data_IF_048207998329
#
_entry.id   IF_048207998329
#
_cell.length_a   1.000
_cell.length_b   1.000
_cell.length_c   1.000
_cell.angle_alpha   90.00
_cell.angle_beta   90.00
_cell.angle_gamma   90.00
#
_symmetry.space_group_name_H-M   'P 1'
#
loop_
_entity.id
_entity.type
_entity.pdbx_description
1 polymer ?
#
# COMPACT_ATOMS: atom_id res chain seq x y z
N UNK A 1 -2.04 -0.98 17.06
CA UNK A 1 -1.99 0.10 17.65
C UNK A 1 -0.85 1.00 17.39
N UNK A 2 -0.35 1.73 17.07
CA UNK A 2 0.68 2.78 16.48
C UNK A 2 0.31 4.26 17.72
N UNK A 3 1.66 4.80 18.03
CA UNK A 3 1.50 5.64 18.61
C UNK A 3 1.29 7.13 18.31
N UNK A 4 0.92 6.94 15.98
CA UNK A 4 0.85 8.31 15.91
C UNK A 4 -0.12 8.17 14.74
N UNK A 5 -0.76 9.02 14.26
CA UNK A 5 -1.72 8.67 13.19
C UNK A 5 -0.62 8.35 11.44
N UNK A 6 -1.60 7.17 11.23
CA UNK A 6 -1.42 6.59 10.08
C UNK A 6 -1.92 6.87 8.64
N UNK A 7 -2.18 7.88 7.99
CA UNK A 7 -2.62 8.40 6.86
C UNK A 7 -3.20 6.90 6.05
N UNK A 8 -2.22 6.24 5.90
CA UNK A 8 -2.86 5.11 5.21
C UNK A 8 -3.60 4.10 5.96
N UNK A 9 -3.30 2.34 5.84
CA UNK A 9 -4.08 1.33 6.28
C UNK A 9 -3.58 0.97 7.59
N UNK A 10 -3.89 0.94 8.60
CA UNK A 10 -3.44 0.40 10.18
C UNK A 10 -3.81 -1.23 9.92
N UNK A 11 -2.95 -1.62 10.34
CA UNK A 11 -2.96 -2.80 10.40
C UNK A 11 -3.38 -3.67 12.13
N UNK A 12 -4.20 -4.65 12.04
CA UNK A 12 -4.61 -5.16 13.19
C UNK A 12 -3.69 -6.72 13.40
N UNK A 13 -2.11 -6.07 13.77
CA UNK A 13 -1.34 -7.25 14.00
C UNK A 13 -1.66 -8.13 14.83
N UNK A 14 -0.57 -9.34 14.79
CA UNK A 14 -0.29 -10.30 15.79
C UNK A 14 0.27 -9.15 17.55
N UNK A 15 1.01 -8.09 17.29
CA UNK A 15 1.18 -7.65 18.41
C UNK A 15 0.21 -6.88 18.98
N UNK A 16 -1.10 -6.43 18.52
CA UNK A 16 -2.29 -5.89 18.82
C UNK A 16 -3.12 -6.69 19.24
N UNK A 17 -3.15 -7.93 18.82
CA UNK A 17 -4.17 -9.66 19.10
C UNK A 17 -3.26 -9.80 20.56
N UNK A 18 -2.09 -10.33 20.17
CA UNK A 18 -1.48 -10.59 21.66
C UNK A 18 -1.38 -9.66 23.23
N UNK A 19 -1.16 -8.62 22.80
CA UNK A 19 -1.93 -7.10 23.56
C UNK A 19 -3.01 -7.22 24.47
N UNK A 20 -3.78 -7.50 23.60
CA UNK A 20 -5.37 -7.89 23.80
C UNK A 20 -5.46 -8.68 24.85
N UNK A 21 -5.27 -10.03 24.02
CA UNK A 21 -5.19 -11.40 24.72
C UNK A 21 -4.65 -11.23 26.12
N UNK A 22 -3.51 -10.66 26.16
CA UNK A 22 -2.81 -10.29 27.40
C UNK A 22 -3.26 -9.69 28.73
N UNK A 23 -4.34 -8.37 28.34
CA UNK A 23 -4.95 -7.74 28.84
C UNK A 23 -6.46 -8.64 29.91
N UNK A 24 -6.27 -9.82 29.28
CA UNK A 24 -7.71 -10.44 29.94
C UNK A 24 -9.08 -9.98 29.94
N UNK A 25 -9.15 -8.30 29.40
CA UNK A 25 -10.53 -8.20 29.04
C UNK A 25 -11.16 -8.92 27.82
N UNK A 26 -10.83 -9.86 27.34
CA UNK A 26 -11.47 -10.49 26.23
C UNK A 26 -11.39 -11.76 26.10
N UNK A 27 -12.48 -12.99 26.23
CA UNK A 27 -12.43 -14.37 26.06
C UNK A 27 -11.86 -15.04 25.39
N UNK A 28 -11.85 -14.56 23.97
CA UNK A 28 -11.15 -14.70 23.08
C UNK A 28 -10.75 -13.75 21.85
N UNK A 29 -9.59 -13.56 21.21
CA UNK A 29 -9.50 -12.98 20.23
C UNK A 29 -9.48 -14.26 18.61
N UNK A 30 -10.29 -13.91 17.63
CA UNK A 30 -10.50 -14.34 16.37
C UNK A 30 -9.24 -14.23 15.64
N UNK A 31 -8.58 -15.45 15.42
CA UNK A 31 -7.29 -15.43 15.09
C UNK A 31 -7.18 -14.98 13.32
N UNK A 32 -8.44 -15.23 13.17
CA UNK A 32 -8.65 -14.87 11.66
C UNK A 32 -8.81 -13.22 11.13
N UNK A 33 -9.07 -12.34 12.80
CA UNK A 33 -8.76 -11.04 12.65
C UNK A 33 -7.31 -10.31 12.44
N UNK A 34 -6.25 -11.28 12.92
CA UNK A 34 -4.48 -10.78 12.86
C UNK A 34 -4.08 -11.04 11.85
N UNK A 35 -3.92 -9.98 11.33
CA UNK A 35 -3.24 -9.29 9.92
C UNK A 35 -1.76 -9.46 9.91
N UNK A 36 -1.17 -9.74 8.59
CA UNK A 36 0.06 -10.15 8.24
C UNK A 36 0.35 -8.84 8.65
N UNK A 37 1.83 -8.32 8.83
CA UNK A 37 2.95 -7.38 8.89
C UNK A 37 3.94 -7.52 8.19
N UNK A 38 4.99 -7.10 8.01
CA UNK A 38 6.28 -7.21 7.04
C UNK A 38 7.04 -6.69 7.52
N UNK A 39 6.40 -5.34 7.58
CA UNK A 39 7.57 -3.84 8.30
C UNK A 39 8.34 -4.55 9.94
N UNK A 40 9.83 -4.57 9.82
CA UNK A 40 10.78 -5.09 10.29
C UNK A 40 10.59 -6.48 10.85
N UNK A 41 9.83 -6.88 9.71
CA UNK A 41 9.61 -8.90 9.95
C UNK A 41 11.39 -8.98 9.43
N UNK A 42 11.60 -9.97 10.22
CA UNK A 42 13.11 -10.75 10.05
C UNK A 42 14.43 -10.12 10.15
N UNK A 43 14.27 -8.72 10.82
CA UNK A 43 15.02 -7.59 10.45
C UNK A 43 15.99 -7.65 11.80
N UNK A 44 15.81 -8.49 12.82
CA UNK A 44 16.72 -8.56 13.90
C UNK A 44 16.53 -7.54 15.18
N UNK A 45 17.20 -7.77 16.47
CA UNK A 45 17.14 -7.17 17.45
C UNK A 45 17.66 -5.37 17.40
N UNK A 46 18.67 -5.43 16.47
CA UNK A 46 19.02 -4.13 16.13
C UNK A 46 17.99 -3.15 15.75
N UNK A 47 17.21 -3.66 14.76
CA UNK A 47 15.57 -3.46 14.20
C UNK A 47 14.83 -2.55 15.40
N UNK A 48 14.98 -2.92 16.44
CA UNK A 48 14.35 -2.81 17.48
C UNK A 48 14.88 -1.50 18.60
N UNK A 49 16.48 -2.37 18.70
CA UNK A 49 17.48 -1.71 19.57
C UNK A 49 17.49 0.12 19.06
N UNK A 50 17.34 0.46 17.86
CA UNK A 50 16.88 1.48 17.66
C UNK A 50 18.25 2.38 16.43
N UNK A 51 18.68 0.76 15.76
CA UNK A 51 19.85 1.15 14.91
C UNK A 51 19.31 1.31 13.62
N UNK A 52 18.72 2.78 13.14
CA UNK A 52 18.10 2.77 11.83
C UNK A 52 18.82 2.60 10.61
N UNK A 53 19.30 1.52 9.50
CA UNK A 53 20.26 0.91 8.64
C UNK A 53 19.10 2.10 7.76
N UNK A 54 19.43 2.99 6.69
CA UNK A 54 19.47 3.27 5.17
C UNK A 54 19.55 1.80 4.24
N UNK A 55 20.31 1.23 4.12
CA UNK A 55 19.96 -0.10 3.45
C UNK A 55 19.05 -0.98 3.11
N UNK A 56 18.08 -0.86 4.65
CA UNK A 56 16.67 -1.44 4.68
C UNK A 56 15.87 -0.64 4.18
N UNK A 57 14.75 -1.33 3.48
CA UNK A 57 13.80 -1.13 2.89
C UNK A 57 12.90 -0.24 3.63
N UNK A 58 13.08 -0.31 4.86
CA UNK A 58 12.02 0.29 6.27
C UNK A 58 12.41 1.79 6.25
N UNK A 59 13.48 1.93 5.83
CA UNK A 59 14.18 3.25 6.25
C UNK A 59 14.13 4.04 4.72
N UNK A 60 14.72 5.36 4.33
CA UNK A 60 15.02 5.99 3.44
C UNK A 60 16.23 7.12 3.28
N UNK A 61 17.06 7.32 2.10
CA UNK A 61 17.72 8.19 2.40
C UNK A 61 17.14 9.93 1.86
N UNK A 62 17.01 10.79 2.42
CA UNK A 62 16.48 12.19 1.80
C UNK A 62 17.16 12.69 1.18
N UNK A 63 18.27 12.43 0.37
CA UNK A 63 19.08 12.91 -0.49
C UNK A 63 18.46 12.30 -1.61
N UNK A 64 18.16 11.03 -1.63
CA UNK A 64 18.10 10.53 -3.37
C UNK A 64 16.84 9.87 -3.12
N UNK A 65 16.07 9.75 -2.09
CA UNK A 65 14.83 8.96 -2.60
C UNK A 65 13.29 9.79 -1.99
N UNK A 66 13.47 11.04 -2.30
CA UNK A 66 12.59 12.17 -1.51
C UNK A 66 10.98 11.64 -2.17
N UNK A 67 10.96 10.65 -3.14
CA UNK A 67 9.30 10.88 -3.96
C UNK A 67 9.09 9.28 -4.07
N UNK A 68 9.59 8.24 -3.58
CA UNK A 68 9.22 6.53 -3.60
C UNK A 68 7.95 6.64 -2.92
N UNK A 69 7.61 5.46 -3.27
CA UNK A 69 6.55 4.55 -2.63
C UNK A 69 6.68 3.80 -1.46
N UNK A 70 5.90 4.64 -0.50
CA UNK A 70 5.86 3.87 0.92
C UNK A 70 6.08 2.17 0.99
N UNK A 71 6.69 2.22 1.99
CA UNK A 71 6.70 0.66 2.37
C UNK A 71 5.66 -0.66 1.79
N UNK A 72 4.63 0.00 2.13
CA UNK A 72 2.87 -0.93 2.16
C UNK A 72 2.62 -0.82 0.29
N UNK A 73 3.48 -0.04 -0.23
CA UNK A 73 3.00 0.61 -1.57
C UNK A 73 1.36 1.04 -1.94
N UNK A 74 1.17 2.16 -0.79
CA UNK A 74 -0.18 2.76 -0.59
C UNK A 74 -0.43 3.33 -1.34
N UNK A 75 1.06 4.54 -1.66
CA UNK A 75 0.81 5.80 -2.32
C UNK A 75 2.38 6.17 -2.88
N UNK A 76 2.46 7.13 -3.14
CA UNK A 76 3.65 7.81 -3.34
C UNK A 76 3.86 9.15 -1.87
N UNK A 77 5.32 9.10 -1.60
CA UNK A 77 5.64 9.07 -0.73
C UNK A 77 6.82 9.78 -0.26
N UNK A 78 7.09 10.71 1.10
CA UNK A 78 8.27 11.86 1.09
C UNK A 78 9.13 10.95 1.86
N UNK A 79 10.37 10.83 1.82
CA UNK A 79 11.42 10.40 3.05
C UNK A 79 11.19 11.65 4.19
N UNK A 80 10.95 11.30 5.07
CA UNK A 80 10.64 12.19 6.25
C UNK A 80 11.78 11.82 7.41
N UNK A 81 12.28 12.96 8.20
CA UNK A 81 13.32 12.69 8.80
C UNK A 81 13.13 12.86 10.36
N UNK A 82 13.69 11.86 11.35
CA UNK A 82 13.38 12.00 12.72
C UNK A 82 12.05 11.81 13.06
N UNK A 83 10.73 11.40 12.80
CA UNK A 83 9.21 11.13 12.90
C UNK A 83 9.60 10.09 14.42
N UNK A 84 8.57 10.72 15.06
CA UNK A 84 8.01 9.91 16.27
C UNK A 84 9.10 9.83 17.19
N UNK A 85 9.98 11.02 17.57
CA UNK A 85 10.76 10.52 18.42
C UNK A 85 11.85 10.04 18.39
N UNK A 86 12.34 9.44 17.04
CA UNK A 86 13.57 8.80 16.51
C UNK A 86 14.17 9.54 15.99
N UNK A 87 15.15 10.12 16.41
CA UNK A 87 15.73 10.50 15.61
C UNK A 87 16.94 10.04 15.18
N UNK A 88 17.29 10.37 13.80
CA UNK A 88 18.10 9.17 12.73
C UNK A 88 17.43 8.37 11.84
N UNK A 89 16.04 8.06 12.09
CA UNK A 89 15.42 7.47 11.20
C UNK A 89 14.47 7.88 10.27
N UNK A 90 14.46 7.72 9.12
CA UNK A 90 14.00 8.59 8.27
C UNK A 90 13.12 7.87 7.27
N UNK A 91 11.74 8.08 6.91
CA UNK A 91 10.78 7.20 6.72
C UNK A 91 9.92 7.26 5.59
N UNK A 92 9.70 6.70 4.53
CA UNK A 92 8.77 7.14 3.92
C UNK A 92 7.02 7.66 4.19
N UNK A 93 7.17 8.91 4.05
CA UNK A 93 5.39 9.10 4.45
C UNK A 93 4.69 9.57 3.50
N UNK A 94 3.52 8.61 3.09
CA UNK A 94 2.21 9.41 2.03
C UNK A 94 1.55 10.22 2.61
N UNK A 95 1.67 11.04 1.43
CA UNK A 95 0.66 12.59 1.92
C UNK A 95 -1.14 12.08 1.33
N UNK A 96 -1.63 12.54 2.08
CA UNK A 96 -3.31 12.27 2.39
C UNK A 96 -4.15 12.45 0.90
N UNK A 97 -3.12 12.63 -0.01
CA UNK A 97 -3.65 13.49 -1.72
C UNK A 97 -3.03 12.41 -2.16
N UNK A 98 -2.28 11.98 -1.79
CA UNK A 98 -1.07 11.22 -2.42
C UNK A 98 -1.12 9.74 -3.05
N UNK A 99 -2.40 9.20 -1.93
CA UNK A 99 -2.60 7.48 -1.94
C UNK A 99 -3.34 7.41 -3.50
N UNK A 100 -2.98 5.89 -3.43
CA UNK A 100 -3.16 5.49 -5.04
C UNK A 100 -4.17 4.97 -5.16
N UNK A 101 -5.21 4.13 -3.62
CA UNK A 101 -6.47 4.22 -3.69
C UNK A 101 -7.61 4.80 -3.81
N UNK A 102 -7.13 6.63 -3.27
CA UNK A 102 -8.13 7.74 -3.36
C UNK A 102 -8.66 7.91 -4.70
N UNK A 103 -9.87 7.97 -5.15
CA UNK A 103 -10.50 8.14 -6.43
C UNK A 103 -10.68 9.57 -6.26
N UNK A 104 -10.33 10.30 -5.27
CA UNK A 104 -10.40 11.59 -5.14
C UNK A 104 -9.66 12.47 -4.93
N UNK A 105 -8.11 11.91 -5.06
CA UNK A 105 -6.94 12.21 -4.84
C UNK A 105 -6.89 13.23 -6.40
N UNK A 106 -6.37 14.55 -5.64
CA UNK A 106 -5.90 15.70 -7.28
C UNK A 106 -4.92 15.13 -7.94
N UNK A 107 -4.35 14.42 -7.58
CA UNK A 107 -3.22 13.54 -8.45
C UNK A 107 -3.97 12.56 -9.51
N UNK A 108 -5.33 12.39 -9.09
CA UNK A 108 -5.95 11.92 -10.55
C UNK A 108 -6.48 12.02 -11.44
N UNK A 109 -6.37 13.21 -11.23
CA UNK A 109 -6.82 13.98 -12.46
C UNK A 109 -5.54 15.08 -13.10
N UNK A 110 -4.16 15.46 -12.83
CA UNK A 110 -3.11 15.89 -12.80
C UNK A 110 -2.62 15.41 -14.26
N UNK A 111 -2.52 16.55 -15.48
CA UNK A 111 -1.39 15.90 -15.94
C UNK A 111 -0.36 15.53 -16.46
N UNK A 112 0.41 15.59 -15.11
CA UNK A 112 1.84 15.19 -14.90
C UNK A 112 1.40 13.41 -14.39
N UNK A 113 0.46 13.56 -13.95
CA UNK A 113 0.44 11.98 -13.65
C UNK A 113 -0.71 11.01 -14.40
N UNK A 114 -0.94 11.82 -15.04
CA UNK A 114 -1.59 11.27 -16.82
C UNK A 114 -0.66 11.08 -17.39
N UNK A 115 0.42 11.67 -17.89
CA UNK A 115 1.38 11.32 -18.61
C UNK A 115 2.16 10.02 -18.46
N UNK A 116 2.19 9.88 -16.66
CA UNK A 116 3.04 8.59 -16.12
C UNK A 116 2.15 7.46 -16.00
N UNK A 117 0.67 7.51 -16.71
CA UNK A 117 -0.28 6.46 -17.20
C UNK A 117 -0.52 6.08 -15.59
N UNK A 118 -0.58 7.55 -14.58
CA UNK A 118 -1.16 6.62 -13.42
C UNK A 118 -2.80 6.43 -13.55
N UNK A 119 -3.26 5.54 -12.53
CA UNK A 119 -4.30 5.35 -12.32
C UNK A 119 -4.60 4.78 -10.54
N UNK A 120 -5.65 5.70 -10.46
CA UNK A 120 -5.85 5.74 -8.87
C UNK A 120 -7.61 4.90 -8.77
N UNK A 121 -7.82 4.19 -7.95
CA UNK A 121 -8.14 3.42 -7.23
C UNK A 121 -8.41 2.08 -5.92
N UNK A 122 -9.38 1.67 -5.53
CA UNK A 122 -9.09 0.31 -4.90
C UNK A 122 -8.27 -0.65 -5.08
N UNK A 123 -8.25 -0.91 -6.38
CA UNK A 123 -7.35 -2.15 -7.18
C UNK A 123 -5.84 -1.51 -7.66
N UNK A 124 -5.66 0.06 -7.00
CA UNK A 124 -3.97 0.30 -7.94
C UNK A 124 -3.12 0.64 -5.98
N UNK A 125 -2.23 0.50 -6.75
CA UNK A 125 -0.89 0.25 -5.55
C UNK A 125 0.24 1.18 -6.32
N UNK A 126 0.97 1.74 -5.54
CA UNK A 126 2.28 2.50 -6.19
C UNK A 126 3.60 1.23 -6.26
N UNK A 127 4.00 1.98 -7.79
CA UNK A 127 5.35 1.43 -8.33
C UNK A 127 6.34 2.15 -8.48
N UNK A 128 7.87 1.89 -8.03
CA UNK A 128 8.62 3.25 -8.17
C UNK A 128 8.71 2.99 -9.66
N UNK A 129 9.47 3.95 -10.50
CA UNK A 129 9.71 3.99 -11.99
C UNK A 129 10.12 5.46 -11.99
N UNK A 130 10.02 5.66 -13.73
CA UNK A 130 10.48 6.58 -14.54
C UNK A 130 9.88 6.60 -15.61
N UNK A 131 8.77 6.04 -15.42
CA UNK A 131 7.74 6.22 -16.54
C UNK A 131 6.87 7.32 -17.18
N UNK A 132 6.90 7.81 -18.18
CA UNK A 132 6.87 8.94 -18.98
C UNK A 132 6.37 8.64 -20.40
N UNK A 133 5.76 9.50 -20.70
CA UNK A 133 4.78 9.56 -22.10
C UNK A 133 5.91 9.60 -22.90
N UNK A 134 5.94 9.48 -24.56
CA UNK A 134 6.51 9.94 -25.27
C UNK A 134 7.00 11.57 -25.50
N UNK A 135 7.25 12.33 -26.19
CA UNK A 135 7.12 13.82 -25.81
C UNK A 135 7.25 14.58 -25.31
N UNK A 136 7.29 14.45 -23.95
CA UNK A 136 7.57 15.20 -22.74
C UNK A 136 8.73 14.59 -22.74
N UNK A 137 9.62 16.23 -21.74
CA UNK A 137 11.40 15.82 -21.78
C UNK A 137 11.49 15.40 -20.37
N UNK A 138 12.54 14.34 -20.70
CA UNK A 138 12.64 13.07 -19.79
C UNK A 138 14.00 13.22 -18.77
N UNK A 139 13.06 13.27 -17.46
CA UNK A 139 14.44 13.44 -16.23
C UNK A 139 14.34 12.26 -15.70
N UNK A 140 15.20 11.37 -15.74
CA UNK A 140 15.58 10.32 -15.64
C UNK A 140 15.71 10.11 -13.44
N UNK A 141 14.47 10.05 -12.75
CA UNK A 141 14.19 10.58 -11.67
C UNK A 141 13.55 9.36 -11.44
N UNK A 142 13.89 8.35 -10.96
CA UNK A 142 12.62 7.68 -9.94
C UNK A 142 11.93 8.06 -9.10
N UNK A 143 10.36 7.72 -8.88
CA UNK A 143 9.38 8.27 -8.21
C UNK A 143 8.34 6.88 -8.10
N UNK A 144 7.53 7.34 -7.45
CA UNK A 144 6.27 6.51 -6.96
C UNK A 144 4.98 6.71 -8.28
N UNK A 145 4.52 5.48 -8.59
CA UNK A 145 3.26 5.73 -9.68
C UNK A 145 2.62 5.22 -9.16
N UNK A 146 1.38 5.62 -9.80
CA UNK A 146 0.08 4.50 -9.25
C UNK A 146 -0.34 3.45 -9.96
N UNK A 147 -0.38 2.32 -10.26
CA UNK A 147 -1.15 1.48 -11.20
C UNK A 147 -2.03 0.67 -10.86
N UNK A 148 -3.21 0.18 -11.62
CA UNK A 148 -3.99 -0.74 -11.29
C UNK A 148 -3.02 -2.29 -11.35
N UNK A 149 -3.49 -3.01 -10.73
CA UNK A 149 -2.25 -4.47 -10.23
C UNK A 149 -3.52 -5.31 -9.93
N UNK A 150 -2.80 -6.75 -10.35
CA UNK A 150 -3.16 -7.65 -9.96
C UNK A 150 -1.78 -8.68 -9.57
N UNK A 151 -2.53 -9.75 -8.70
CA UNK A 151 -1.74 -10.87 -7.80
C UNK A 151 -2.37 -11.68 -8.09
N UNK A 152 -1.55 -13.29 -9.38
CA UNK A 152 -1.59 -14.39 -9.26
C UNK A 152 -1.96 -14.98 -8.17
N UNK A 153 -2.94 -16.31 -8.29
CA UNK A 153 -3.32 -16.66 -6.81
C UNK A 153 -2.59 -17.43 -5.95
N UNK A 154 -1.41 -18.22 -6.71
CA UNK A 154 -0.16 -18.35 -5.86
C UNK A 154 0.99 -17.87 -5.31
N UNK A 155 0.29 -16.32 -5.90
CA UNK A 155 1.13 -15.29 -5.12
C UNK A 155 2.60 -14.84 -5.46
N UNK A 156 3.05 -15.34 -6.75
CA UNK A 156 4.64 -15.04 -7.34
C UNK A 156 4.91 -14.94 -8.61
N UNK A 157 3.48 -14.03 -8.90
CA UNK A 157 3.28 -12.96 -10.23
C UNK A 157 2.71 -11.82 -10.02
N UNK A 158 3.16 -10.66 -10.40
CA UNK A 158 2.08 -9.07 -10.33
C UNK A 158 1.67 -8.73 -11.91
N UNK A 159 0.56 -8.79 -12.16
CA UNK A 159 0.30 -7.79 -13.03
C UNK A 159 0.17 -6.51 -13.17
N UNK A 160 0.90 -5.54 -13.89
CA UNK A 160 0.44 -4.50 -13.77
C UNK A 160 -0.16 -3.33 -14.72
N UNK A 161 -1.02 -2.86 -15.15
CA UNK A 161 -1.94 -2.66 -15.86
C UNK A 161 -1.89 -1.06 -16.39
N UNK A 162 -1.34 -0.37 -17.22
CA UNK A 162 -0.95 0.36 -17.41
C UNK A 162 -2.12 1.18 -19.00
N UNK A 163 -2.92 1.69 -18.78
CA UNK A 163 -3.49 1.48 -19.90
C UNK A 163 -4.40 0.77 -20.76
N UNK A 164 -4.01 0.25 -21.87
CA UNK A 164 -4.54 -0.95 -22.52
C UNK A 164 -3.22 -1.74 -22.04
N UNK A 165 -2.19 -1.46 -21.85
CA UNK A 165 -0.58 -2.99 -21.80
C UNK A 165 -0.91 -3.14 -20.38
N UNK A 166 -0.52 -4.95 -20.22
CA UNK A 166 -0.43 -5.45 -19.00
C UNK A 166 0.85 -5.97 -19.41
N UNK A 167 1.68 -5.14 -17.74
CA UNK A 167 2.73 -5.98 -17.54
C UNK A 167 2.93 -7.38 -16.64
N UNK A 168 4.02 -7.87 -16.94
CA UNK A 168 3.87 -9.16 -16.09
C UNK A 168 5.29 -9.50 -15.02
N UNK A 169 5.03 -9.08 -14.17
CA UNK A 169 6.43 -9.14 -13.21
C UNK A 169 6.30 -10.65 -12.77
N UNK A 170 7.41 -11.41 -13.29
CA UNK A 170 7.82 -12.23 -12.55
C UNK A 170 9.37 -12.89 -12.14
N UNK A 171 9.67 -11.77 -12.10
CA UNK A 171 11.29 -11.70 -11.22
C UNK A 171 11.13 -10.53 -10.07
N UNK A 172 11.46 -10.28 -8.91
CA UNK A 172 11.95 -9.21 -8.69
C UNK A 172 12.73 -8.50 -8.56
N UNK A 173 12.52 -7.40 -8.45
CA UNK A 173 12.99 -5.63 -9.16
C UNK A 173 13.24 -5.41 -10.71
N UNK A 174 12.46 -6.47 -11.66
CA UNK A 174 12.80 -5.99 -12.79
C UNK A 174 12.29 -5.30 -12.90
N UNK A 175 13.02 -4.75 -14.25
CA UNK A 175 12.14 -3.01 -15.07
C UNK A 175 11.62 -3.76 -16.05
N UNK A 176 10.46 -2.72 -16.04
CA UNK A 176 9.49 -3.37 -17.48
C UNK A 176 9.40 -1.59 -18.02
N UNK A 177 9.04 -2.23 -19.28
CA UNK A 177 9.15 -0.72 -20.79
C UNK A 177 7.71 -0.82 -21.10
N UNK A 178 7.16 0.23 -21.31
CA UNK A 178 5.89 0.58 -21.93
C UNK A 178 6.49 1.30 -23.26
N UNK A 179 5.64 0.28 -24.28
CA UNK A 179 4.99 0.79 -25.88
C UNK A 179 4.56 2.62 -25.36
N UNK A 180 4.93 3.76 -26.23
CA UNK A 180 4.61 5.16 -25.78
C UNK A 180 4.87 5.89 -24.81
N UNK A 181 5.72 4.92 -24.19
CA UNK A 181 6.36 5.76 -22.85
C UNK A 181 7.99 5.66 -23.10
N UNK A 182 8.79 6.36 -22.41
CA UNK A 182 9.86 7.00 -22.12
C UNK A 182 10.48 6.33 -20.57
N UNK A 183 11.11 5.34 -20.22
CA UNK A 183 11.56 5.02 -18.92
C UNK A 183 10.88 3.72 -18.86
N UNK A 184 10.87 3.56 -17.28
CA UNK A 184 10.48 1.83 -16.80
C UNK A 184 9.52 2.05 -15.79
N UNK A 185 8.82 0.86 -15.75
CA UNK A 185 8.43 0.89 -14.25
C UNK A 185 8.95 -0.45 -13.46
N UNK A 186 9.49 -0.55 -12.32
CA UNK A 186 10.04 -1.21 -11.60
C UNK A 186 9.08 -2.34 -10.67
N UNK A 187 9.51 -3.55 -10.55
CA UNK A 187 8.37 -4.42 -10.17
C UNK A 187 8.95 -4.84 -8.82
N UNK A 188 7.91 -5.16 -7.87
CA UNK A 188 8.23 -5.36 -6.85
C UNK A 188 9.56 -5.97 -6.62
N UNK A 189 9.94 -5.59 -5.10
CA UNK A 189 11.33 -6.08 -4.64
C UNK A 189 11.20 -7.43 -4.09
N UNK A 190 10.06 -7.74 -3.35
CA UNK A 190 9.33 -9.40 -3.17
C UNK A 190 8.40 -9.11 -3.17
N UNK A 191 7.95 -10.14 -4.13
CA UNK A 191 6.84 -10.51 -5.32
C UNK A 191 5.82 -10.95 -4.23
N UNK A 192 6.27 -12.07 -3.46
CA UNK A 192 5.54 -12.91 -2.76
C UNK A 192 5.09 -11.88 -1.59
N UNK A 193 6.24 -11.35 -0.64
CA UNK A 193 5.61 -10.33 0.40
C UNK A 193 4.51 -9.39 -0.24
N UNK A 194 4.66 -8.48 -1.41
CA UNK A 194 3.57 -7.68 -2.45
C UNK A 194 2.55 -8.42 -2.67
N UNK A 195 2.32 -9.31 -2.62
CA UNK A 195 1.00 -9.87 -2.70
C UNK A 195 -0.03 -10.46 -1.24
N UNK A 196 1.01 -10.25 -0.50
CA UNK A 196 0.26 -10.74 1.08
C UNK A 196 0.04 -9.27 1.68
N UNK A 197 0.16 -8.46 0.81
CA UNK A 197 -0.31 -6.83 1.68
C UNK A 197 -1.44 -6.53 1.46
N UNK A 198 -1.76 -6.33 2.85
CA UNK A 198 -3.44 -5.86 3.27
C UNK A 198 -3.86 -5.39 1.63
N UNK A 199 -4.86 -5.12 1.30
CA UNK A 199 -5.50 -4.64 0.29
C UNK A 199 -6.82 -3.79 0.86
N UNK A 200 -7.02 -2.94 -0.09
CA UNK A 200 -8.06 -1.85 -0.04
C UNK A 200 -9.42 -2.53 -0.15
N UNK A 201 -10.18 -2.94 1.13
CA UNK A 201 -11.65 -3.06 0.90
C UNK A 201 -12.28 -2.30 0.10
N UNK A 202 -13.26 -2.76 -1.20
CA UNK A 202 -13.79 -1.41 -1.72
C UNK A 202 -14.77 -0.96 -0.91
N UNK A 203 -14.70 0.39 -1.31
CA UNK A 203 -15.34 1.60 -0.58
C UNK A 203 -15.03 1.29 0.97
N UNK A 204 -13.99 1.14 0.84
CA UNK A 204 -14.06 0.86 3.23
C UNK A 204 -15.32 0.57 3.39
N UNK A 205 -15.68 -0.66 2.78
CA UNK A 205 -16.78 -1.40 3.88
C UNK A 205 -18.12 -0.48 3.51
N UNK A 206 -18.15 0.85 3.38
CA UNK A 206 -19.48 1.64 3.24
C UNK A 206 -19.12 2.38 4.81
N UNK A 207 -18.00 1.92 5.88
CA UNK A 207 -18.22 2.45 7.30
C UNK A 207 -19.45 1.18 7.81
N UNK A 208 -19.73 0.39 7.24
CA UNK A 208 -21.21 -0.40 7.62
C UNK A 208 -20.60 -1.78 7.51
N UNK A 209 -19.35 -1.69 7.95
CA UNK A 209 -18.80 -3.31 7.77
C UNK A 209 -17.26 -2.95 8.60
N UNK A 210 -16.46 -3.87 8.67
CA UNK A 210 -14.77 -4.02 8.41
C UNK A 210 -14.14 -4.91 7.47
N UNK A 211 -12.98 -4.91 6.94
CA UNK A 211 -12.21 -5.35 5.94
C UNK A 211 -11.57 -6.81 6.73
N UNK A 212 -11.65 -7.66 6.13
CA UNK A 212 -10.99 -9.11 6.95
C UNK A 212 -10.81 -9.87 5.40
N UNK A 213 -9.55 -10.31 5.10
CA UNK A 213 -8.81 -10.84 4.35
C UNK A 213 -9.46 -10.37 3.14
N UNK A 214 -9.52 -9.18 3.33
CA UNK A 214 -9.98 -8.52 1.58
C UNK A 214 -11.24 -8.42 1.26
N UNK A 215 -11.79 -8.96 2.43
CA UNK A 215 -13.53 -9.21 1.72
C UNK A 215 -14.38 -8.41 3.60
N UNK A 216 -15.33 -7.51 2.67
CA UNK A 216 -16.11 -6.53 3.98
C UNK A 216 -17.22 -7.80 4.14
N UNK A 217 -17.29 -7.77 5.66
CA UNK A 217 -18.23 -8.11 7.15
C UNK A 217 -18.50 -6.92 7.57
N UNK A 218 -19.95 -7.31 6.70
CA UNK A 218 -21.00 -6.47 7.23
C UNK A 218 -21.48 -6.35 8.60
N UNK A 219 -22.23 -5.39 9.49
CA UNK A 219 -22.82 -5.20 10.26
C UNK A 219 -23.90 -5.60 9.97
N UNK A 220 -25.04 -6.48 11.33
CA UNK A 220 -26.12 -7.06 11.03
C UNK A 220 -27.15 -6.79 10.18
N UNK A 221 -27.45 -5.39 9.72
CA UNK A 221 -28.31 -4.66 9.08
C UNK A 221 -27.74 -4.46 7.40
N UNK A 222 -26.84 -4.44 7.40
CA UNK A 222 -26.09 -4.39 5.85
C UNK A 222 -25.72 -5.47 4.92
N UNK A 223 -25.73 -5.92 4.04
CA UNK A 223 -25.43 -6.67 2.69
C UNK A 223 -24.42 -6.04 2.01
N UNK A 224 -23.68 -6.84 0.92
CA UNK A 224 -23.15 -6.63 -0.42
C UNK A 224 -21.88 -6.50 -0.52
N UNK A 225 -21.39 -6.60 -1.80
CA UNK A 225 -19.73 -6.74 -1.22
C UNK A 225 -18.80 -5.67 -0.94
N UNK A 226 -19.54 -4.40 -0.04
CA UNK A 226 -18.82 -3.35 0.52
C UNK A 226 -19.89 -3.54 1.36
N UNK A 227 -21.00 -3.28 2.03
CA UNK A 227 -21.92 -3.41 3.19
C UNK A 227 -22.66 -2.04 2.88
N UNK A 228 -22.90 -1.04 1.61
CA UNK A 228 -23.85 -0.52 1.19
C UNK A 228 -24.90 -0.45 1.51
N UNK A 229 -25.55 -1.92 0.93
CA UNK A 229 -26.96 -1.74 1.13
C UNK A 229 -27.97 -2.42 2.31
N UNK A 230 -28.81 -1.62 2.72
CA UNK A 230 -29.34 -2.36 4.19
C UNK A 230 -30.23 -3.17 3.62
N UNK A 231 -30.43 -4.39 4.73
CA UNK A 231 -31.40 -5.31 4.92
C UNK A 231 -32.71 -4.63 5.01
N UNK A 232 -34.09 -5.57 4.05
CA UNK A 232 -34.95 -4.77 4.03
C UNK A 232 -35.59 -5.27 5.76
N UNK A 233 -35.88 -4.40 6.54
CA UNK A 233 -36.73 -4.68 7.84
C UNK A 233 -38.29 -5.80 7.17
N UNK A 234 -37.86 -6.75 7.80
CA UNK A 234 -39.41 -6.89 7.39
C UNK A 234 -40.79 -7.07 8.08
N UNK A 235 -41.93 -5.70 7.97
CA UNK A 235 -42.82 -5.34 8.82
C UNK A 235 -43.13 -6.46 9.46
N UNK A 236 -43.47 -7.12 10.54
CA UNK A 236 -44.34 -7.85 11.11
C UNK A 236 -45.73 -7.66 11.46
#
# INVERSE_FOLDING_TARGET
MNASVISTQAYFSGFTTNLLRDTGYYAKINDSMEEQMFYGKGKGCEQVMGKCDIKLREYCDPKNEATLCDFHHYGFAECKTGLYNNSNCNNLFVYDNAKCFDVNSPFNDSKITKSNGNKFGTDSRCFNGSLLAKGYKQRNIIKGQCYKYECSANGQQVNIYIESVKLVCNKNSEQKTVENYTGFVLCPENITEFCKLKKICKNFCSQNGYCLNNKCECKKDFYGEDCSNKIPIKKK
#
